data_IF_180109662332
#
_entry.id   IF_180109662332
#
_cell.length_a   1.000
_cell.length_b   1.000
_cell.length_c   1.000
_cell.angle_alpha   90.00
_cell.angle_beta   90.00
_cell.angle_gamma   90.00
#
_symmetry.space_group_name_H-M   'P 1'
#
loop_
_entity.id
_entity.type
_entity.pdbx_description
1 polymer ?
#
# COMPACT_ATOMS: atom_id res chain seq x y z
N UNK A 1 -30.39 -40.49 10.15
CA UNK A 1 -29.10 -39.75 9.92
C UNK A 1 -28.88 -38.03 9.47
N UNK A 2 -28.94 -37.75 10.82
CA UNK A 2 -28.47 -35.88 11.29
C UNK A 2 -27.04 -35.85 10.17
N UNK A 3 -27.34 -34.90 9.29
CA UNK A 3 -25.88 -34.38 8.52
C UNK A 3 -25.28 -33.54 10.01
N UNK A 4 -23.84 -33.61 10.08
CA UNK A 4 -23.13 -32.83 10.85
C UNK A 4 -23.40 -31.37 11.03
N UNK A 5 -23.40 -30.57 12.04
CA UNK A 5 -23.77 -29.09 11.40
C UNK A 5 -22.13 -28.68 10.70
N UNK A 6 -23.05 -27.98 9.44
CA UNK A 6 -21.71 -27.39 9.02
C UNK A 6 -20.74 -26.55 10.03
N UNK A 7 -19.56 -26.93 9.63
CA UNK A 7 -18.24 -26.54 10.08
C UNK A 7 -18.27 -25.05 10.00
N UNK A 8 -18.79 -23.74 10.67
CA UNK A 8 -18.92 -22.57 10.51
C UNK A 8 -17.48 -22.02 10.07
N UNK A 9 -17.86 -21.39 9.02
CA UNK A 9 -16.09 -20.99 8.53
C UNK A 9 -15.81 -19.68 8.99
N UNK A 10 -14.42 -19.33 9.59
CA UNK A 10 -14.19 -17.82 10.09
C UNK A 10 -13.45 -17.08 9.17
N UNK A 11 -13.81 -17.32 7.56
CA UNK A 11 -13.30 -16.87 6.21
C UNK A 11 -13.53 -15.21 6.76
N UNK A 12 -14.65 -14.91 6.41
CA UNK A 12 -15.37 -13.50 6.29
C UNK A 12 -15.12 -12.60 7.59
N UNK A 13 -15.07 -13.52 8.82
CA UNK A 13 -14.74 -12.33 9.84
C UNK A 13 -13.28 -12.07 9.76
N UNK A 14 -12.28 -13.31 9.05
CA UNK A 14 -10.86 -12.95 9.22
C UNK A 14 -10.64 -12.00 8.38
N UNK A 15 -11.43 -11.84 6.98
CA UNK A 15 -11.13 -10.82 5.95
C UNK A 15 -11.62 -9.55 6.28
N UNK A 16 -12.68 -9.30 6.96
CA UNK A 16 -13.24 -8.22 7.85
C UNK A 16 -12.34 -7.60 8.63
N UNK A 17 -11.21 -8.16 9.47
CA UNK A 17 -10.02 -7.78 10.18
C UNK A 17 -9.60 -7.11 9.38
N UNK A 18 -9.14 -7.69 8.50
CA UNK A 18 -8.04 -7.12 7.79
C UNK A 18 -8.46 -6.24 6.76
N UNK A 19 -9.46 -5.95 6.51
CA UNK A 19 -10.53 -5.00 5.79
C UNK A 19 -10.15 -3.26 7.02
N UNK A 20 -10.38 -3.80 8.25
CA UNK A 20 -10.04 -2.79 9.15
C UNK A 20 -9.20 -2.13 9.61
N UNK A 21 -7.92 -3.06 9.21
CA UNK A 21 -6.77 -2.87 9.54
C UNK A 21 -5.92 -1.35 8.48
N UNK A 22 -6.86 -1.30 7.23
CA UNK A 22 -6.80 -0.82 6.31
C UNK A 22 -7.18 0.81 6.84
N UNK A 23 -7.55 0.74 7.57
CA UNK A 23 -8.54 2.49 7.82
C UNK A 23 -7.11 2.87 8.32
N UNK A 24 -7.28 4.23 8.24
CA UNK A 24 -6.27 5.22 8.71
C UNK A 24 -6.43 5.68 10.06
N UNK A 25 -6.06 5.71 10.47
CA UNK A 25 -6.26 6.23 12.01
C UNK A 25 -6.78 7.44 12.41
N UNK A 26 -7.09 8.19 11.61
CA UNK A 26 -7.68 9.47 11.67
C UNK A 26 -9.23 9.45 11.05
N UNK A 27 -9.63 8.31 11.80
CA UNK A 27 -11.33 8.76 11.76
C UNK A 27 -11.86 8.39 13.25
N UNK A 28 -11.11 8.38 14.34
CA UNK A 28 -11.19 8.26 15.51
C UNK A 28 -10.64 9.66 16.40
N UNK A 29 -10.03 10.11 16.23
CA UNK A 29 -8.91 11.19 17.17
C UNK A 29 -10.12 12.58 16.51
N UNK A 30 -10.33 12.93 17.91
CA UNK A 30 -10.92 14.26 18.10
C UNK A 30 -10.19 15.64 17.64
N UNK A 31 -11.11 16.84 17.12
CA UNK A 31 -10.33 17.92 16.33
C UNK A 31 -9.88 18.66 17.33
N UNK A 32 -8.92 18.35 18.69
CA UNK A 32 -8.09 19.07 19.49
C UNK A 32 -6.91 18.61 19.75
N UNK A 33 -5.70 19.11 19.16
CA UNK A 33 -4.24 19.07 19.46
C UNK A 33 -3.71 17.78 18.86
N UNK A 34 -3.28 17.90 17.71
CA UNK A 34 -2.08 17.41 17.36
C UNK A 34 -0.90 17.97 16.82
N UNK A 35 -0.22 18.54 16.84
CA UNK A 35 0.96 19.02 16.59
C UNK A 35 2.10 17.68 16.38
N UNK A 36 2.42 17.54 14.59
CA UNK A 36 3.18 17.03 13.97
C UNK A 36 3.58 15.54 14.20
N UNK A 37 3.10 14.38 14.35
CA UNK A 37 2.96 13.42 14.19
C UNK A 37 2.42 12.61 12.97
N UNK A 38 3.46 13.08 11.95
CA UNK A 38 3.10 12.32 10.61
C UNK A 38 3.01 10.94 10.94
N UNK A 39 2.34 10.03 11.36
CA UNK A 39 2.38 8.16 11.09
C UNK A 39 2.15 7.97 10.16
N UNK A 40 3.94 8.28 9.53
CA UNK A 40 4.21 7.72 8.66
C UNK A 40 4.58 5.99 9.04
N UNK A 41 3.32 5.04 8.41
CA UNK A 41 3.59 3.66 7.94
C UNK A 41 4.35 2.95 7.46
N UNK A 42 5.46 2.32 8.12
CA UNK A 42 6.74 2.43 7.04
C UNK A 42 6.05 0.84 5.86
N UNK A 43 6.78 0.91 4.76
CA UNK A 43 6.38 0.37 3.69
C UNK A 43 6.47 -1.24 4.16
N UNK A 44 7.43 -1.34 4.73
CA UNK A 44 7.09 -3.26 5.36
C UNK A 44 5.03 -3.49 5.71
N UNK A 45 5.28 -2.52 6.86
CA UNK A 45 3.91 -2.91 7.41
C UNK A 45 2.80 -2.77 6.55
N UNK A 46 2.81 -1.66 5.27
CA UNK A 46 2.13 -1.01 4.34
C UNK A 46 1.54 -2.37 3.36
N UNK A 47 2.80 -3.30 3.62
CA UNK A 47 3.16 -4.29 2.19
C UNK A 47 2.47 -5.62 2.79
N UNK A 48 2.76 -5.96 4.41
CA UNK A 48 1.91 -6.66 4.79
C UNK A 48 0.22 -6.46 5.14
N UNK A 49 -0.21 -5.37 5.05
CA UNK A 49 -1.65 -4.83 5.18
C UNK A 49 -2.12 -5.39 3.46
N UNK A 50 -1.40 -4.91 2.82
CA UNK A 50 -1.79 -5.17 1.40
C UNK A 50 -1.52 -7.50 1.11
N UNK A 51 -0.17 -7.76 1.62
CA UNK A 51 -0.34 -8.98 1.28
C UNK A 51 -1.95 -9.80 2.27
N UNK A 52 -2.08 -9.36 3.09
CA UNK A 52 -2.82 -9.75 4.36
C UNK A 52 -4.23 -9.79 3.56
N UNK A 53 -4.55 -8.42 2.60
CA UNK A 53 -5.81 -8.44 2.65
C UNK A 53 -6.09 -9.46 0.95
N UNK A 54 -4.85 -9.47 0.10
CA UNK A 54 -4.97 -10.77 -0.79
C UNK A 54 -5.27 -11.96 -0.21
N UNK A 55 -4.29 -12.60 0.97
CA UNK A 55 -4.65 -13.54 1.41
C UNK A 55 -5.91 -14.01 2.00
N UNK A 56 -6.37 -13.11 2.25
CA UNK A 56 -7.83 -13.41 3.26
C UNK A 56 -8.89 -13.26 1.83
N UNK A 57 -9.00 -12.76 1.23
CA UNK A 57 -9.66 -12.52 -0.27
C UNK A 57 -9.80 -14.11 -1.10
N UNK A 58 -8.52 -14.40 -1.03
CA UNK A 58 -8.41 -15.57 -1.87
C UNK A 58 -8.86 -17.08 -0.89
N UNK A 59 -8.94 -16.61 0.51
CA UNK A 59 -9.13 -17.59 1.37
C UNK A 59 -10.88 -17.59 1.54
N UNK A 60 -11.57 -16.30 1.09
CA UNK A 60 -12.57 -16.40 1.17
C UNK A 60 -13.38 -16.28 0.10
N UNK A 61 -12.85 -16.33 -0.87
CA UNK A 61 -13.35 -17.23 -2.60
C UNK A 61 -13.15 -18.31 -2.93
N UNK A 62 -12.22 -18.50 -2.25
CA UNK A 62 -11.83 -20.34 -2.06
C UNK A 62 -12.51 -21.35 -1.24
N UNK A 63 -13.77 -20.39 -0.38
CA UNK A 63 -14.36 -21.02 0.74
C UNK A 63 -15.37 -22.09 0.11
N UNK A 64 -15.70 -22.86 0.60
CA UNK A 64 -16.17 -23.85 -0.15
C UNK A 64 -18.09 -23.27 -0.04
N UNK A 65 -18.39 -22.49 1.01
CA UNK A 65 -19.86 -21.70 1.46
C UNK A 65 -19.56 -20.19 0.78
N UNK A 66 -18.91 -20.00 -0.16
CA UNK A 66 -18.12 -18.18 -1.16
C UNK A 66 -19.82 -17.79 -1.15
N UNK A 67 -20.27 -18.34 -1.64
CA UNK A 67 -21.66 -17.76 -1.76
C UNK A 67 -22.66 -17.23 -0.94
N UNK A 68 -22.54 -17.89 0.53
CA UNK A 68 -23.03 -17.38 1.40
C UNK A 68 -22.28 -16.07 2.13
N UNK A 69 -21.09 -15.74 1.44
CA UNK A 69 -19.67 -14.62 1.75
C UNK A 69 -19.82 -13.22 0.81
N UNK A 70 -20.16 -14.19 -0.21
CA UNK A 70 -19.71 -12.96 -1.77
C UNK A 70 -20.60 -12.36 -2.13
N UNK A 71 -21.26 -11.17 -1.31
CA UNK A 71 -22.53 -10.67 -1.52
C UNK A 71 -21.89 -9.14 -1.50
N UNK A 72 -22.69 -8.39 -2.71
CA UNK A 72 -22.36 -6.91 -2.91
C UNK A 72 -21.61 -5.82 -1.88
N UNK A 73 -21.90 -6.26 -0.78
CA UNK A 73 -21.44 -5.28 0.35
C UNK A 73 -20.06 -6.06 0.49
N UNK A 74 -19.91 -6.68 0.66
CA UNK A 74 -18.32 -7.28 0.94
C UNK A 74 -17.24 -7.65 -0.24
N UNK A 75 -17.53 -6.84 -1.43
CA UNK A 75 -17.22 -6.62 -3.28
C UNK A 75 -16.62 -5.15 -2.68
N UNK A 76 -18.02 -4.37 -2.02
CA UNK A 76 -17.23 -2.47 -1.97
C UNK A 76 -16.28 -2.59 -0.80
N UNK A 77 -16.38 -3.65 0.46
CA UNK A 77 -15.48 -3.35 1.39
C UNK A 77 -14.28 -3.77 1.30
N UNK A 78 -14.06 -4.84 0.31
CA UNK A 78 -12.34 -5.05 -0.04
C UNK A 78 -12.13 -4.18 -1.10
N UNK A 79 -13.01 -3.89 -2.39
CA UNK A 79 -11.93 -2.54 -2.86
C UNK A 79 -12.24 -0.83 -2.55
N UNK A 80 -12.31 -0.82 -1.66
CA UNK A 80 -12.49 0.29 -0.44
C UNK A 80 -11.46 -0.30 -0.06
N UNK A 81 -11.24 -1.14 0.61
CA UNK A 81 -9.60 -1.50 1.64
C UNK A 81 -8.48 -1.56 0.25
N UNK A 82 -9.03 -2.39 -0.87
CA UNK A 82 -7.85 -2.42 -1.95
C UNK A 82 -7.04 -0.58 -2.31
N UNK A 83 -8.20 0.23 -2.42
CA UNK A 83 -8.06 1.69 -2.43
C UNK A 83 -7.50 2.09 -1.48
N UNK A 84 -7.63 1.95 -0.30
CA UNK A 84 -6.77 2.77 0.65
C UNK A 84 -4.90 1.89 1.15
N UNK A 85 -5.54 0.74 0.63
CA UNK A 85 -3.60 -0.09 0.58
C UNK A 85 -3.00 0.94 -0.79
N UNK A 86 -3.51 0.61 -1.72
CA UNK A 86 -3.06 1.41 -2.84
C UNK A 86 -2.69 2.94 -2.53
N UNK A 87 -3.62 3.76 -1.51
CA UNK A 87 -2.88 5.04 -1.08
C UNK A 87 -1.75 4.86 -0.09
N UNK A 88 -1.28 3.94 0.71
CA UNK A 88 -0.54 3.95 1.67
C UNK A 88 0.61 3.64 0.91
N UNK A 89 0.42 2.60 -0.27
CA UNK A 89 1.69 2.65 -1.27
C UNK A 89 2.38 3.77 -2.46
N UNK A 90 1.04 4.58 -2.64
CA UNK A 90 1.38 5.71 -3.21
C UNK A 90 2.07 6.80 -2.45
N UNK A 91 1.90 7.16 -1.00
CA UNK A 91 2.93 7.70 -0.09
C UNK A 91 4.20 7.14 -0.11
N UNK A 92 4.25 5.43 0.42
CA UNK A 92 5.54 4.97 0.41
C UNK A 92 6.25 5.26 -0.53
N UNK A 93 5.64 5.24 -1.97
CA UNK A 93 6.73 5.90 -3.37
C UNK A 93 6.68 6.96 -3.25
N UNK A 94 6.49 8.24 -3.35
CA UNK A 94 7.10 9.73 -2.98
C UNK A 94 7.78 9.53 -2.01
N UNK A 95 7.66 8.66 -0.76
CA UNK A 95 8.77 8.69 0.42
C UNK A 95 10.04 8.12 -0.45
N UNK A 96 10.19 7.17 -0.53
CA UNK A 96 11.84 6.82 -1.15
C UNK A 96 11.58 7.76 -2.47
N UNK A 97 10.88 7.97 -3.20
CA UNK A 97 11.42 8.76 -4.53
C UNK A 97 12.11 10.12 -4.15
N UNK A 98 11.12 10.66 -3.03
CA UNK A 98 11.71 11.76 -2.47
C UNK A 98 13.62 11.57 -1.86
N UNK A 99 13.49 10.61 -0.80
CA UNK A 99 15.27 10.65 -0.80
C UNK A 99 15.91 10.15 -1.91
N UNK A 100 15.66 9.75 -2.89
CA UNK A 100 16.62 9.82 -4.01
C UNK A 100 17.06 11.18 -4.62
N UNK A 101 16.76 12.26 -4.26
CA UNK A 101 16.96 13.56 -4.90
C UNK A 101 18.04 14.48 -3.79
N UNK A 102 19.55 14.12 -4.71
CA UNK A 102 20.50 14.92 -4.20
C UNK A 102 20.37 16.43 -3.44
N UNK A 103 20.55 16.58 -2.56
CA UNK A 103 20.42 17.70 -1.21
C UNK A 103 21.15 18.63 -3.33
N UNK A 104 20.27 20.01 -3.71
CA UNK A 104 20.37 20.64 -4.42
C UNK A 104 21.69 21.28 -4.55
N UNK A 105 22.25 21.59 -5.22
CA UNK A 105 23.84 22.23 -5.14
C UNK A 105 23.49 23.46 -4.25
N UNK A 106 23.85 23.88 -3.62
CA UNK A 106 24.09 24.98 -3.07
C UNK A 106 24.51 25.87 -3.51
N UNK A 107 23.74 26.94 -4.82
CA UNK A 107 24.97 27.83 -5.25
C UNK A 107 25.03 28.91 -4.40
N UNK A 108 26.38 28.34 -4.11
CA UNK A 108 26.89 29.55 -3.15
C UNK A 108 27.91 30.92 -4.62
N UNK A 109 27.13 31.92 -4.21
CA UNK A 109 27.20 33.16 -3.99
C UNK A 109 28.62 33.82 -4.85
N UNK A 110 28.67 34.45 -5.89
CA UNK A 110 29.95 35.49 -6.59
C UNK A 110 29.06 36.59 -5.50
N UNK A 111 30.19 37.13 -4.91
CA UNK A 111 30.57 38.14 -4.23
C UNK A 111 31.53 38.78 -3.03
N UNK A 112 32.81 38.64 -3.16
CA UNK A 112 33.54 39.44 -3.04
C UNK A 112 34.28 38.30 -1.36
N UNK A 113 35.75 38.83 -1.40
CA UNK A 113 37.17 38.45 -0.21
C UNK A 113 37.09 40.04 0.84
N UNK A 114 37.96 39.55 1.37
CA UNK A 114 38.86 38.71 2.84
C UNK A 114 38.70 38.56 3.68
N UNK A 115 39.05 37.62 4.62
CA UNK A 115 39.89 37.35 5.79
C UNK A 115 39.35 37.87 7.37
N UNK A 116 40.23 37.24 8.45
CA UNK A 116 40.29 36.06 9.07
C UNK A 116 39.73 35.47 9.85
N UNK A 117 39.34 33.76 9.86
CA UNK A 117 39.85 32.94 10.80
C UNK A 117 39.43 33.04 12.18
N UNK A 118 38.41 32.67 13.19
CA UNK A 118 38.69 31.93 14.31
C UNK A 118 37.82 30.24 13.84
N UNK A 119 38.20 29.19 14.70
CA UNK A 119 37.81 27.49 14.63
C UNK A 119 36.49 27.86 15.64
N UNK A 120 35.82 26.72 15.33
CA UNK A 120 35.25 26.20 15.56
C UNK A 120 34.48 25.09 15.09
N UNK A 121 34.72 23.64 15.37
CA UNK A 121 34.24 22.28 14.55
C UNK A 121 32.52 22.23 14.98
N UNK A 122 32.00 22.67 14.25
CA UNK A 122 30.78 22.34 14.24
C UNK A 122 30.76 20.94 13.81
N UNK A 123 30.27 20.07 15.10
CA UNK A 123 30.01 18.48 15.06
C UNK A 123 28.66 18.40 14.52
N UNK A 124 28.25 18.56 13.04
CA UNK A 124 27.01 18.37 12.16
C UNK A 124 26.84 16.51 12.05
N UNK A 125 25.94 16.89 12.96
CA UNK A 125 25.32 15.21 13.12
C UNK A 125 25.03 14.73 11.68
N UNK A 126 25.63 13.69 10.78
CA UNK A 126 25.15 13.53 9.80
C UNK A 126 24.07 12.57 10.47
N UNK A 127 22.34 12.81 10.24
CA UNK A 127 21.68 11.89 10.34
C UNK A 127 21.86 11.26 9.07
N UNK A 128 22.22 9.86 9.55
CA UNK A 128 22.03 9.22 8.59
C UNK A 128 20.37 8.69 8.52
N UNK A 129 19.71 8.59 7.44
CA UNK A 129 18.50 8.15 6.94
C UNK A 129 18.23 6.47 7.61
N UNK A 130 17.62 6.74 8.68
CA UNK A 130 17.27 5.58 9.54
C UNK A 130 16.22 4.77 8.72
N UNK A 131 17.49 3.91 7.60
CA UNK A 131 16.52 3.00 6.68
C UNK A 131 16.24 1.57 7.74
N UNK A 132 15.14 1.41 7.90
CA UNK A 132 15.39 0.08 8.50
C UNK A 132 15.60 -1.44 7.51
N UNK A 133 16.57 -2.12 8.08
CA UNK A 133 17.34 -3.59 7.42
C UNK A 133 15.46 -3.94 6.92
N UNK A 134 15.82 -4.62 5.94
CA UNK A 134 15.11 -5.63 5.15
C UNK A 134 15.44 -7.25 5.52
N UNK A 135 14.73 -8.16 5.43
CA UNK A 135 14.97 -9.50 6.10
C UNK A 135 14.20 -10.29 5.11
N UNK A 136 15.19 -10.83 4.31
CA UNK A 136 14.71 -12.43 3.66
C UNK A 136 14.75 -13.73 4.42
N UNK A 137 14.26 -14.29 4.81
CA UNK A 137 14.00 -15.47 5.26
C UNK A 137 15.12 -15.42 6.70
N UNK A 138 16.69 -14.99 6.21
CA UNK A 138 17.66 -15.74 6.99
C UNK A 138 18.67 -14.45 6.96
N UNK A 139 18.47 -13.71 5.40
CA UNK A 139 19.59 -12.71 4.90
C UNK A 139 19.13 -11.61 5.39
N UNK A 140 19.78 -10.74 6.25
CA UNK A 140 19.88 -9.32 6.07
C UNK A 140 20.71 -8.40 5.59
N UNK A 141 20.00 -7.59 4.77
CA UNK A 141 20.22 -6.90 3.18
C UNK A 141 20.99 -5.38 3.68
N UNK A 142 22.15 -4.91 4.45
CA UNK A 142 22.38 -3.59 5.30
C UNK A 142 22.87 -2.93 3.95
N UNK A 143 23.15 -3.24 2.52
CA UNK A 143 23.33 -2.48 1.25
C UNK A 143 21.57 -1.86 1.04
N UNK A 144 21.86 -0.16 1.41
CA UNK A 144 20.85 0.20 0.86
C UNK A 144 19.97 0.32 -0.50
N UNK A 145 20.80 0.12 -1.83
CA UNK A 145 20.51 0.23 -3.04
C UNK A 145 19.66 -1.39 -3.22
N UNK A 146 20.34 -2.04 -2.44
CA UNK A 146 19.43 -3.96 -2.71
C UNK A 146 18.12 -3.67 -1.34
N UNK A 147 18.02 -3.28 -0.34
CA UNK A 147 16.87 -2.85 0.45
C UNK A 147 16.30 -2.02 -0.66
N UNK A 148 16.50 -1.15 -1.32
CA UNK A 148 15.28 -0.64 -2.05
C UNK A 148 15.11 -1.29 -3.31
N UNK A 149 15.79 -2.10 -3.99
CA UNK A 149 15.22 -2.67 -5.28
C UNK A 149 14.23 -4.14 -4.85
N UNK A 150 14.75 -4.57 -3.63
CA UNK A 150 13.47 -5.95 -2.77
C UNK A 150 12.29 -4.91 -2.53
N UNK A 151 12.53 -3.68 -1.81
CA UNK A 151 10.73 -3.13 -1.60
C UNK A 151 10.37 -2.71 -2.47
N UNK A 152 10.61 -2.72 -3.98
CA UNK A 152 10.23 -1.97 -5.33
C UNK A 152 9.82 -3.18 -6.41
N UNK A 153 10.30 -4.63 -5.95
CA UNK A 153 9.97 -5.91 -6.44
C UNK A 153 8.92 -5.88 -5.20
N UNK A 154 9.14 -6.06 -4.32
CA UNK A 154 7.73 -6.62 -3.38
C UNK A 154 6.39 -5.88 -3.28
N UNK A 155 7.02 -4.46 -3.74
CA UNK A 155 5.76 -3.44 -4.16
C UNK A 155 5.16 -3.85 -5.43
N UNK A 156 5.82 -3.66 -6.13
CA UNK A 156 5.20 -4.23 -7.69
C UNK A 156 4.56 -5.39 -7.90
N UNK A 157 4.78 -6.76 -7.14
CA UNK A 157 4.01 -7.64 -6.70
C UNK A 157 2.77 -7.20 -5.97
N UNK A 158 2.95 -6.72 -5.33
CA UNK A 158 1.82 -6.67 -4.20
C UNK A 158 0.79 -5.43 -5.07
N UNK A 159 1.21 -4.92 -5.69
CA UNK A 159 0.11 -3.77 -6.57
C UNK A 159 -0.18 -5.22 -7.83
N UNK A 160 0.13 -5.62 -8.55
CA UNK A 160 -0.02 -6.68 -9.48
C UNK A 160 -1.36 -7.50 -8.47
N UNK A 161 -0.87 -8.62 -7.35
CA UNK A 161 -2.53 -9.17 -6.89
C UNK A 161 -2.94 -8.38 -6.24
N UNK A 162 -2.99 -7.33 -5.80
CA UNK A 162 -4.19 -6.16 -5.80
C UNK A 162 -5.30 -6.32 -6.86
N UNK A 163 -4.26 -6.11 -8.58
CA UNK A 163 -4.95 -5.70 -9.53
C UNK A 163 -5.85 -7.47 -9.41
N UNK A 164 -5.27 -8.51 -9.31
CA UNK A 164 -6.58 -9.69 -9.41
C UNK A 164 -7.30 -9.37 -8.56
N UNK A 165 -7.20 -9.49 -7.37
CA UNK A 165 -8.24 -8.59 -6.72
C UNK A 165 -9.42 -8.19 -6.68
N UNK A 166 -9.27 -7.26 -7.65
CA UNK A 166 -10.44 -6.24 -8.64
C UNK A 166 -10.74 -6.91 -9.34
N UNK A 167 -10.18 -7.56 -9.82
CA UNK A 167 -10.50 -8.56 -11.13
C UNK A 167 -11.62 -9.41 -10.45
N UNK A 168 -10.93 -10.01 -10.05
CA UNK A 168 -12.34 -11.36 -9.00
C UNK A 168 -13.62 -10.35 -8.84
N UNK A 169 -13.23 -9.03 -7.79
CA UNK A 169 -14.75 -8.60 -7.81
C UNK A 169 -15.71 -8.09 -8.96
N UNK A 170 -15.09 -7.69 -9.59
CA UNK A 170 -15.43 -7.69 -11.47
C UNK A 170 -15.97 -8.12 -12.10
N UNK A 171 -15.95 -9.97 -11.97
CA UNK A 171 -16.30 -10.40 -12.49
C UNK A 171 -17.14 -10.91 -11.49
N UNK A 172 -16.84 -11.30 -10.59
CA UNK A 172 -18.65 -11.79 -9.80
C UNK A 172 -19.44 -10.50 -9.73
N UNK A 173 -18.83 -9.54 -9.25
CA UNK A 173 -20.26 -8.57 -9.30
C UNK A 173 -21.02 -8.60 -11.13
N UNK A 174 -20.09 -8.20 -11.86
CA UNK A 174 -20.91 -8.88 -13.47
C UNK A 174 -22.06 -9.88 -13.32
N UNK A 175 -21.61 -11.22 -12.42
CA UNK A 175 -22.02 -12.23 -12.63
C UNK A 175 -23.78 -12.42 -11.58
N UNK A 176 -23.69 -10.93 -10.46
CA UNK A 176 -24.90 -10.85 -9.85
C UNK A 176 -25.57 -10.45 -10.23
N UNK A 177 -25.24 -8.96 -11.35
CA UNK A 177 -25.79 -8.30 -12.01
C UNK A 177 -26.36 -8.60 -13.42
N UNK A 178 -26.19 -10.27 -13.67
CA UNK A 178 -26.91 -10.62 -14.66
C UNK A 178 -28.03 -11.95 -13.90
N UNK A 179 -28.13 -12.01 -13.17
CA UNK A 179 -28.99 -12.66 -12.15
C UNK A 179 -29.81 -11.85 -10.93
N UNK A 180 -29.74 -10.63 -11.26
CA UNK A 180 -30.59 -9.55 -10.41
C UNK A 180 -31.71 -9.07 -10.84
N UNK A 181 -32.86 -9.06 -10.62
CA UNK A 181 -33.40 -7.57 -11.03
C UNK A 181 -33.22 -6.43 -10.62
N UNK A 182 -33.47 -5.16 -11.56
CA UNK A 182 -32.84 -4.34 -12.08
C UNK A 182 -33.15 -3.27 -10.90
N UNK A 183 -33.66 -3.39 -9.49
CA UNK A 183 -33.76 -2.92 -8.31
C UNK A 183 -32.38 -2.18 -7.28
N UNK A 184 -31.48 -2.69 -7.41
CA UNK A 184 -30.41 -2.07 -6.76
C UNK A 184 -29.26 -1.77 -7.37
N UNK A 185 -29.27 0.13 -7.50
CA UNK A 185 -27.71 0.53 -8.12
C UNK A 185 -26.97 -0.14 -6.75
N UNK A 186 -25.89 -1.02 -7.88
CA UNK A 186 -25.12 -1.51 -7.05
C UNK A 186 -23.57 -0.83 -6.72
N UNK A 187 -23.15 -0.32 -5.33
CA UNK A 187 -22.38 -0.10 -4.55
C UNK A 187 -21.02 0.51 -5.25
N UNK A 188 -21.05 -1.02 -6.19
CA UNK A 188 -19.45 -0.67 -6.73
C UNK A 188 -19.29 0.04 -8.00
N UNK A 189 -20.26 1.78 -7.82
CA UNK A 189 -20.59 2.42 -9.23
C UNK A 189 -19.30 2.03 -10.32
N UNK A 190 -18.87 1.90 -11.67
CA UNK A 190 -18.12 1.52 -12.15
C UNK A 190 -17.18 2.67 -12.62
N UNK A 191 -17.23 3.80 -11.81
CA UNK A 191 -16.74 5.18 -11.79
C UNK A 191 -15.75 4.94 -10.75
N UNK A 192 -15.74 4.24 -9.50
CA UNK A 192 -14.99 3.89 -8.36
C UNK A 192 -13.75 2.67 -8.97
N UNK A 193 -14.37 1.61 -9.60
CA UNK A 193 -13.26 0.41 -9.62
C UNK A 193 -12.29 1.01 -11.14
N UNK A 194 -12.77 1.95 -12.00
CA UNK A 194 -11.29 2.42 -13.06
C UNK A 194 -11.00 3.05 -12.41
N UNK A 195 -11.25 4.10 -11.34
CA UNK A 195 -9.89 4.82 -10.16
C UNK A 195 -9.22 4.28 -9.85
N UNK A 196 -9.52 3.11 -9.23
CA UNK A 196 -8.63 1.76 -8.14
C UNK A 196 -7.70 1.43 -9.14
N UNK A 197 -8.24 1.22 -10.62
CA UNK A 197 -7.49 0.65 -12.13
C UNK A 197 -6.52 1.55 -12.79
N UNK A 198 -6.75 2.98 -12.37
CA UNK A 198 -6.20 3.60 -12.79
C UNK A 198 -4.67 4.11 -11.82
N UNK A 199 -5.06 3.52 -10.66
CA UNK A 199 -3.96 4.16 -9.44
C UNK A 199 -3.12 3.17 -9.72
N UNK A 200 -3.88 1.53 -9.80
CA UNK A 200 -2.74 0.15 -9.76
C UNK A 200 -1.84 0.71 -11.01
N UNK A 201 -2.21 1.26 -12.43
CA UNK A 201 -1.60 1.17 -13.66
C UNK A 201 -0.30 2.37 -12.95
N UNK A 202 -0.58 3.65 -12.85
CA UNK A 202 0.06 4.71 -12.06
C UNK A 202 1.07 3.90 -11.05
N UNK A 203 1.02 3.27 -10.06
CA UNK A 203 2.12 2.71 -9.20
C UNK A 203 2.59 1.79 -10.15
N UNK A 204 2.65 0.89 -10.59
CA UNK A 204 3.33 0.41 -11.78
C UNK A 204 3.98 1.19 -12.56
N UNK A 205 3.55 1.92 -13.05
CA UNK A 205 4.40 2.89 -14.15
C UNK A 205 5.68 3.43 -13.17
N UNK A 206 5.53 3.88 -11.81
CA UNK A 206 6.46 4.50 -11.07
C UNK A 206 7.49 3.45 -10.35
N UNK A 207 6.95 2.25 -10.25
CA UNK A 207 8.13 1.48 -9.75
C UNK A 207 8.72 0.66 -10.73
N UNK A 208 8.42 1.15 -11.78
CA UNK A 208 9.90 0.68 -13.15
C UNK A 208 10.27 1.63 -13.70
N UNK A 209 10.33 2.72 -13.38
CA UNK A 209 11.09 4.17 -13.41
C UNK A 209 12.15 3.82 -12.60
N UNK A 210 12.07 3.46 -11.41
CA UNK A 210 13.03 3.73 -10.31
C UNK A 210 14.42 2.62 -10.59
N UNK A 211 14.52 1.91 -11.43
CA UNK A 211 15.35 1.36 -11.80
C UNK A 211 16.58 1.38 -13.13
N UNK A 212 16.04 2.65 -13.44
CA UNK A 212 16.11 2.95 -14.99
C UNK A 212 17.01 4.14 -15.20
N UNK A 213 17.62 5.34 -13.93
CA UNK A 213 18.01 6.40 -14.26
C UNK A 213 19.65 6.10 -13.99
N UNK A 214 20.32 5.35 -14.07
CA UNK A 214 22.06 4.86 -14.00
C UNK A 214 22.46 4.23 -15.34
N UNK A 215 22.00 4.48 -16.74
CA UNK A 215 22.99 5.31 -17.58
C UNK A 215 22.85 6.24 -18.19
N UNK A 216 23.32 6.92 -18.59
CA UNK A 216 24.43 7.74 -19.39
C UNK A 216 25.18 8.69 -19.41
#
# INVERSE_FOLDING_TARGET
MTAPPDPSCDCFAATMRVVSQSQPPYLLSSPSTQTGAENNMSLSDSLTIGRNLVQHWEHLNGCANSDAHLVPVVFSLVADATGRVLKLYETAVEELLGTARPPAPQASRLGSLPVPRVRSVENMGSLKPNVAPAFTCELEIDDEEEVAIVYQEALRYSVIRLGAVLQDIEEETRLLDQHALPEFESPLQGRGMKELISRLFCLLGKTHGIGTSSSW
#
